data_IF_584619100875
#
_entry.id   IF_584619100875
#
_cell.length_a   1.000
_cell.length_b   1.000
_cell.length_c   1.000
_cell.angle_alpha   90.00
_cell.angle_beta   90.00
_cell.angle_gamma   90.00
#
_symmetry.space_group_name_H-M   'P 1'
#
loop_
_entity.id
_entity.type
_entity.pdbx_description
1 polymer ?
#
# COMPACT_ATOMS: atom_id res chain seq x y z
N UNK A 1 -13.38 -27.80 -0.28
CA UNK A 1 -12.14 -27.61 -0.12
C UNK A 1 -12.22 -26.11 -0.42
N UNK A 2 -11.35 -25.11 -0.11
CA UNK A 2 -11.35 -23.63 0.17
C UNK A 2 -10.60 -23.66 -1.44
N UNK A 3 -11.57 -22.45 -2.25
CA UNK A 3 -11.35 -22.24 -3.78
C UNK A 3 -11.30 -21.03 -4.15
N UNK A 4 -9.97 -20.16 -4.94
CA UNK A 4 -10.49 -19.22 -5.44
C UNK A 4 -9.50 -18.14 -4.75
N UNK A 5 -8.51 -17.17 -5.27
CA UNK A 5 -7.95 -16.54 -4.88
C UNK A 5 -8.94 -14.58 -4.95
N UNK A 6 -8.97 -14.44 -3.47
CA UNK A 6 -9.94 -13.29 -3.85
C UNK A 6 -9.09 -11.96 -3.29
N UNK A 7 -9.50 -10.82 -3.29
CA UNK A 7 -8.23 -9.38 -3.27
C UNK A 7 -9.73 -8.48 -2.35
N UNK A 8 -9.01 -7.54 -1.90
CA UNK A 8 -10.13 -6.96 -1.51
C UNK A 8 -9.43 -5.22 -2.33
N UNK A 9 -10.98 -4.79 -2.55
CA UNK A 9 -10.62 -3.51 -3.40
C UNK A 9 -11.10 -2.52 -1.84
N UNK A 10 -9.90 -1.40 -1.90
CA UNK A 10 -10.35 -0.43 -1.61
C UNK A 10 -10.66 0.71 -2.15
N UNK A 11 -11.58 1.51 -1.12
CA UNK A 11 -12.65 2.57 -2.29
C UNK A 11 -12.66 3.61 -1.09
N UNK A 12 -11.58 5.22 -1.47
CA UNK A 12 -11.77 6.11 -0.91
C UNK A 12 -12.55 7.58 -1.47
N UNK A 13 -13.09 8.14 -0.94
CA UNK A 13 -13.86 9.31 -1.49
C UNK A 13 -14.48 9.08 -3.25
N UNK A 14 -14.85 7.83 -3.23
CA UNK A 14 -15.81 7.01 -4.04
C UNK A 14 -14.86 6.88 -5.10
N UNK A 15 -13.34 6.82 -5.31
CA UNK A 15 -12.54 6.00 -5.78
C UNK A 15 -12.15 5.03 -5.41
N UNK A 16 -12.04 3.82 -6.35
CA UNK A 16 -10.34 2.96 -6.41
C UNK A 16 -9.23 3.27 -6.17
N UNK A 17 -8.76 2.81 -5.02
CA UNK A 17 -6.89 3.20 -4.63
C UNK A 17 -6.06 2.11 -5.52
N UNK A 18 -5.41 2.54 -6.00
CA UNK A 18 -4.47 1.80 -7.40
C UNK A 18 -4.05 0.51 -6.75
N UNK A 19 -3.78 0.03 -5.29
CA UNK A 19 -3.73 -0.80 -4.43
C UNK A 19 -4.36 -1.72 -4.86
N UNK A 20 -5.63 -1.66 -4.99
CA UNK A 20 -6.71 -2.36 -5.50
C UNK A 20 -6.29 -3.07 -7.02
N UNK A 21 -5.98 -2.41 -7.61
CA UNK A 21 -5.94 -3.11 -9.16
C UNK A 21 -4.57 -4.04 -8.84
N UNK A 22 -3.30 -3.09 -8.01
CA UNK A 22 -1.72 -4.38 -8.00
C UNK A 22 -1.84 -5.64 -7.51
N UNK A 23 -3.01 -5.38 -6.31
CA UNK A 23 -3.99 -6.94 -5.90
C UNK A 23 -4.26 -7.76 -6.93
N UNK A 24 -4.98 -7.38 -7.66
CA UNK A 24 -5.75 -7.87 -8.73
C UNK A 24 -4.39 -8.54 -10.15
N UNK A 25 -3.31 -7.54 -10.16
CA UNK A 25 -2.42 -8.42 -10.90
C UNK A 25 -1.66 -9.44 -10.41
N UNK A 26 -1.70 -9.05 -9.11
CA UNK A 26 -1.18 -10.71 -8.24
C UNK A 26 -1.74 -10.91 -8.02
N UNK A 27 -3.04 -11.64 -7.87
CA UNK A 27 -3.92 -12.39 -7.76
C UNK A 27 -3.61 -13.17 -9.16
N UNK A 28 -3.86 -12.56 -10.22
CA UNK A 28 -3.62 -13.40 -11.53
C UNK A 28 -2.82 -14.24 -11.72
N UNK A 29 -1.36 -13.79 -11.19
CA UNK A 29 -0.32 -14.46 -11.25
C UNK A 29 -0.26 -15.68 -10.37
N UNK A 30 -1.11 -15.25 -9.11
CA UNK A 30 -1.09 -16.57 -8.45
C UNK A 30 -2.11 -18.06 -8.69
N UNK A 31 -2.95 -17.18 -9.10
CA UNK A 31 -4.07 -17.98 -10.25
C UNK A 31 -3.94 -19.02 -11.32
N UNK A 32 -2.91 -18.05 -12.05
CA UNK A 32 -2.61 -19.30 -13.12
C UNK A 32 -1.95 -20.27 -13.15
N UNK A 33 -1.20 -20.30 -11.45
CA UNK A 33 -0.20 -21.26 -11.30
C UNK A 33 -0.84 -22.59 -10.38
N UNK A 34 -2.52 -21.92 -9.90
CA UNK A 34 -3.24 -22.97 -9.22
C UNK A 34 -4.60 -23.42 -10.12
N UNK A 35 -4.39 -22.52 -11.16
CA UNK A 35 -6.12 -23.08 -11.85
C UNK A 35 -7.23 -22.49 -11.09
N UNK A 36 -7.07 -21.47 -10.95
CA UNK A 36 -8.26 -20.40 -9.81
C UNK A 36 -8.42 -19.52 -10.56
N UNK A 37 -9.66 -19.14 -9.64
CA UNK A 37 -10.67 -17.82 -10.58
C UNK A 37 -10.15 -16.98 -8.93
N UNK A 38 -9.93 -15.31 -10.13
CA UNK A 38 -9.74 -14.62 -9.36
C UNK A 38 -11.11 -13.73 -9.22
N UNK A 39 -11.26 -13.41 -7.50
CA UNK A 39 -12.82 -12.69 -7.03
C UNK A 39 -12.35 -11.62 -6.41
N UNK A 40 -12.94 -10.48 -6.67
CA UNK A 40 -12.75 -9.08 -5.39
C UNK A 40 -13.74 -8.95 -4.67
N UNK A 41 -13.44 -8.72 -3.61
CA UNK A 41 -14.96 -7.87 -2.56
C UNK A 41 -14.49 -6.21 -2.95
N UNK A 42 -15.61 -6.01 -2.96
CA UNK A 42 -16.16 -4.51 -3.18
C UNK A 42 -17.00 -4.09 -1.90
N UNK A 43 -16.77 -3.35 -1.18
CA UNK A 43 -17.82 -2.65 -0.41
C UNK A 43 -17.73 -1.18 -0.20
N UNK A 44 -19.13 -0.42 0.41
CA UNK A 44 -18.95 0.78 0.51
C UNK A 44 -20.91 0.92 0.12
N UNK A 45 -20.70 2.51 0.24
CA UNK A 45 -21.99 3.01 -0.20
C UNK A 45 -21.93 3.41 -1.32
N UNK A 46 -22.41 3.24 -2.22
CA UNK A 46 -22.54 3.54 -4.04
C UNK A 46 -21.50 3.19 -4.66
N UNK A 47 -21.01 2.24 -4.44
CA UNK A 47 -19.55 1.70 -4.90
C UNK A 47 -19.85 1.02 -6.69
N UNK A 48 -21.15 0.85 -6.75
CA UNK A 48 -21.30 -0.29 -8.15
C UNK A 48 -20.94 -0.13 -9.55
N UNK A 49 -21.02 1.38 -9.55
CA UNK A 49 -19.96 1.96 -10.89
C UNK A 49 -18.48 1.50 -10.67
N UNK A 50 -17.69 1.33 -9.61
CA UNK A 50 -16.67 0.83 -9.61
C UNK A 50 -16.32 -1.01 -10.11
N UNK A 51 -17.12 -1.57 -9.51
CA UNK A 51 -17.30 -3.36 -10.63
C UNK A 51 -16.53 -3.48 -12.06
N UNK A 52 -16.98 -2.45 -13.04
CA UNK A 52 -16.54 -2.68 -14.24
C UNK A 52 -14.76 -2.34 -14.44
N UNK A 53 -14.08 -1.26 -13.85
CA UNK A 53 -13.05 -1.19 -13.64
C UNK A 53 -12.17 -2.50 -13.39
N UNK A 54 -12.75 -2.93 -11.94
CA UNK A 54 -12.56 -4.59 -11.25
C UNK A 54 -12.56 -5.69 -12.04
N UNK A 55 -13.19 -5.67 -12.78
CA UNK A 55 -13.56 -6.66 -13.67
C UNK A 55 -12.31 -6.86 -14.65
N UNK A 56 -11.91 -5.01 -15.35
CA UNK A 56 -11.73 -5.20 -16.90
C UNK A 56 -9.84 -5.45 -16.30
N UNK A 57 -9.91 -5.37 -15.11
CA UNK A 57 -8.56 -5.57 -14.41
C UNK A 57 -8.54 -6.72 -13.62
N UNK A 58 -8.71 -7.52 -14.14
CA UNK A 58 -8.80 -9.11 -13.92
C UNK A 58 -9.53 -9.95 -13.48
N UNK A 59 -10.38 -9.17 -12.15
CA UNK A 59 -11.62 -9.75 -11.84
C UNK A 59 -12.35 -10.72 -12.68
N UNK A 60 -12.39 -12.09 -11.41
CA UNK A 60 -13.60 -12.83 -12.53
C UNK A 60 -15.16 -12.84 -12.37
N UNK A 61 -15.11 -12.81 -10.53
CA UNK A 61 -16.25 -11.69 -10.32
C UNK A 61 -15.95 -11.05 -9.29
N UNK A 62 -17.01 -10.22 -9.00
CA UNK A 62 -17.24 -9.23 -8.04
C UNK A 62 -18.16 -9.44 -7.44
N UNK A 63 -17.80 -9.37 -5.89
CA UNK A 63 -18.70 -9.24 -4.89
C UNK A 63 -19.03 -8.06 -4.15
N UNK A 64 -20.53 -7.51 -4.43
CA UNK A 64 -20.16 -6.16 -4.29
C UNK A 64 -21.10 -5.98 -2.98
N UNK A 65 -21.12 -5.17 -2.01
CA UNK A 65 -21.53 -5.04 -0.64
C UNK A 65 -22.18 -3.65 -0.80
N UNK A 66 -23.14 -2.67 -0.90
CA UNK A 66 -23.64 -1.77 -1.13
C UNK A 66 -24.32 -1.56 0.80
N UNK A 67 -24.23 -0.74 1.70
CA UNK A 67 -24.75 -0.30 2.36
C UNK A 67 -24.22 0.95 2.84
N UNK A 68 -25.51 2.01 3.36
CA UNK A 68 -25.01 3.09 3.68
C UNK A 68 -24.56 3.08 4.98
N UNK A 69 -24.54 2.82 5.69
CA UNK A 69 -23.69 2.06 6.97
C UNK A 69 -22.21 1.32 6.59
N UNK A 70 -21.76 1.26 5.28
CA UNK A 70 -20.28 1.80 4.88
C UNK A 70 -20.14 2.41 4.53
N UNK A 71 -21.01 3.47 4.41
CA UNK A 71 -20.50 4.97 3.55
C UNK A 71 -18.68 5.79 4.14
N UNK A 72 -18.63 5.72 5.39
CA UNK A 72 -17.12 5.51 5.77
C UNK A 72 -16.89 4.25 6.57
N UNK A 73 -15.37 4.49 6.03
CA UNK A 73 -14.80 3.09 6.77
C UNK A 73 -14.69 3.30 8.35
N UNK A 74 -15.42 1.78 8.59
CA UNK A 74 -15.50 1.25 9.62
C UNK A 74 -14.98 -0.15 9.90
N UNK A 75 -13.61 -0.11 11.10
CA UNK A 75 -13.09 -1.24 11.58
C UNK A 75 -14.04 -2.82 11.85
N UNK A 76 -14.98 -2.07 12.60
CA UNK A 76 -16.05 -2.94 13.02
C UNK A 76 -17.28 -3.64 12.28
N UNK A 77 -17.81 -2.87 11.09
CA UNK A 77 -18.62 -2.91 9.69
C UNK A 77 -17.95 -3.83 8.83
N UNK A 78 -16.79 -3.18 8.34
CA UNK A 78 -16.21 -3.99 7.37
C UNK A 78 -15.50 -5.75 7.81
N UNK A 79 -15.05 -5.69 8.74
CA UNK A 79 -14.75 -6.38 9.66
C UNK A 79 -15.80 -7.96 9.82
N UNK A 80 -16.74 -7.54 10.03
CA UNK A 80 -18.14 -8.12 10.36
C UNK A 80 -18.52 -9.14 8.96
N UNK A 81 -18.60 -7.85 8.16
CA UNK A 81 -19.29 -8.38 6.36
C UNK A 81 -18.26 -9.37 5.79
N UNK A 82 -17.28 -8.87 5.75
CA UNK A 82 -15.88 -9.62 4.94
C UNK A 82 -15.81 -11.15 5.82
N UNK A 83 -15.88 -11.22 6.96
CA UNK A 83 -15.77 -12.38 7.73
C UNK A 83 -17.23 -13.72 7.82
N UNK A 84 -18.34 -12.63 7.46
CA UNK A 84 -19.33 -13.74 6.91
C UNK A 84 -19.52 -13.91 5.59
N UNK A 85 -18.81 -13.49 4.41
CA UNK A 85 -18.59 -13.57 3.27
C UNK A 85 -17.53 -14.40 3.32
N UNK A 86 -16.19 -14.40 3.44
CA UNK A 86 -15.26 -15.21 4.03
C UNK A 86 -15.66 -16.38 4.20
N UNK A 87 -16.62 -16.55 5.61
CA UNK A 87 -16.88 -17.73 5.79
C UNK A 87 -18.52 -18.62 5.39
N UNK A 88 -19.02 -17.82 4.18
CA UNK A 88 -19.83 -18.51 3.15
C UNK A 88 -19.40 -18.95 2.01
N UNK A 89 -18.18 -18.41 1.58
CA UNK A 89 -17.49 -18.66 0.08
C UNK A 89 -16.78 -19.39 -0.06
N UNK A 90 -15.98 -19.46 1.44
CA UNK A 90 -14.26 -20.35 2.13
C UNK A 90 -12.94 -20.09 0.50
N UNK A 91 -12.70 -19.09 0.60
CA UNK A 91 -11.64 -18.78 -0.69
C UNK A 91 -10.23 -19.55 0.04
N UNK A 92 -9.54 -19.87 -1.10
CA UNK A 92 -8.06 -20.67 -0.74
C UNK A 92 -6.89 -19.06 -0.27
N UNK A 93 -6.83 -18.30 -0.75
CA UNK A 93 -6.47 -17.01 -0.50
C UNK A 93 -7.05 -15.78 -0.28
N UNK A 94 -6.58 -14.69 0.43
CA UNK A 94 -7.55 -13.78 0.48
C UNK A 94 -6.33 -12.36 0.84
N UNK A 95 -6.04 -12.01 -0.34
CA UNK A 95 -5.27 -10.35 -0.21
C UNK A 95 -5.55 -9.21 0.14
N UNK A 96 -4.96 -8.47 0.85
CA UNK A 96 -5.58 -7.13 1.52
C UNK A 96 -4.42 -5.96 0.50
N UNK A 97 -4.22 -4.56 0.34
CA UNK A 97 -3.39 -3.80 0.71
C UNK A 97 -2.62 -3.73 2.06
N UNK A 98 -1.53 -3.31 2.04
CA UNK A 98 -0.94 -2.94 3.22
C UNK A 98 -0.96 -0.78 3.65
N UNK A 99 -1.91 -0.54 3.17
CA UNK A 99 -1.92 0.40 3.33
C UNK A 99 -2.73 0.76 4.73
N UNK A 100 -2.99 2.01 5.45
CA UNK A 100 -3.44 2.54 6.56
C UNK A 100 -4.54 1.72 6.78
N UNK A 101 -5.86 1.86 5.91
CA UNK A 101 -7.15 1.21 6.30
C UNK A 101 -6.82 -0.51 6.40
N UNK A 102 -5.76 -0.98 5.13
CA UNK A 102 -5.56 -2.56 5.21
C UNK A 102 -5.03 -3.22 6.49
N UNK A 103 -4.13 -2.43 7.06
CA UNK A 103 -3.35 -2.59 8.27
C UNK A 103 -4.02 -2.82 9.56
N UNK A 104 -5.00 -2.24 9.50
CA UNK A 104 -6.37 -1.71 10.16
C UNK A 104 -7.27 -3.04 10.38
N UNK A 105 -7.77 -3.27 9.03
CA UNK A 105 -8.48 -4.02 8.95
C UNK A 105 -8.05 -5.62 8.79
N UNK A 106 -7.11 -5.71 8.13
CA UNK A 106 -6.82 -7.41 8.04
C UNK A 106 -6.02 -7.98 9.03
N UNK A 107 -5.57 -7.64 9.97
CA UNK A 107 -5.23 -8.04 11.34
C UNK A 107 -6.97 -8.36 12.17
N UNK A 108 -7.61 -7.60 12.02
CA UNK A 108 -9.28 -8.02 12.48
C UNK A 108 -9.89 -9.30 11.84
N UNK A 109 -9.87 -9.10 10.23
CA UNK A 109 -10.45 -10.09 10.10
C UNK A 109 -9.84 -11.36 10.25
N UNK A 110 -8.35 -11.85 9.87
CA UNK A 110 -7.64 -12.77 10.15
C UNK A 110 -7.79 -13.25 11.74
N UNK A 111 -8.11 -12.77 12.81
CA UNK A 111 -7.93 -12.75 13.80
C UNK A 111 -9.67 -13.37 14.35
N UNK A 112 -10.61 -12.79 13.37
CA UNK A 112 -11.86 -13.51 13.28
C UNK A 112 -12.40 -14.10 12.21
N UNK A 113 -11.25 -15.08 12.04
CA UNK A 113 -11.18 -16.34 11.05
C UNK A 113 -10.53 -17.58 11.88
N UNK A 114 -9.54 -17.14 12.77
CA UNK A 114 -8.95 -17.86 13.17
C UNK A 114 -7.52 -17.92 12.57
N UNK A 115 -7.06 -17.59 11.43
CA UNK A 115 -5.83 -17.46 10.12
C UNK A 115 -4.76 -16.54 10.77
N UNK A 116 -3.96 -17.13 9.97
CA UNK A 116 -2.36 -16.46 10.32
C UNK A 116 -2.09 -15.30 9.06
N UNK A 117 -1.97 -14.06 9.26
CA UNK A 117 -2.02 -13.19 8.48
C UNK A 117 -0.08 -12.53 8.49
N UNK A 118 0.03 -12.83 7.15
CA UNK A 118 1.53 -12.07 7.23
C UNK A 118 1.00 -10.67 6.45
N UNK A 119 1.94 -9.69 7.05
CA UNK A 119 1.67 -8.55 6.60
C UNK A 119 3.11 -7.96 6.02
N UNK A 120 2.78 -6.78 5.58
CA UNK A 120 3.79 -5.56 4.82
C UNK A 120 4.97 -6.58 3.58
N UNK A 121 4.07 -7.46 2.46
CA UNK A 121 4.66 -8.12 1.91
C UNK A 121 4.87 -7.42 0.81
N UNK A 122 5.96 -7.66 -0.13
CA UNK A 122 6.72 -7.30 -1.35
C UNK A 122 6.66 -8.29 -2.40
N UNK A 123 6.69 -9.75 -2.45
CA UNK A 123 6.32 -10.51 -3.04
C UNK A 123 5.70 -11.26 -2.91
N UNK A 124 4.74 -12.43 -3.73
CA UNK A 124 3.66 -13.37 -3.52
C UNK A 124 4.20 -14.24 -4.57
N UNK A 125 3.91 -16.01 -4.33
CA UNK A 125 4.10 -16.75 -4.90
C UNK A 125 3.90 -18.03 -4.34
N UNK A 126 2.87 -19.11 -5.31
CA UNK A 126 2.47 -20.23 -5.20
C UNK A 126 3.84 -21.08 -4.83
N UNK A 127 4.11 -22.08 -3.86
CA UNK A 127 5.08 -22.90 -3.80
C UNK A 127 4.61 -24.73 -4.92
N UNK A 128 5.68 -25.19 -4.33
CA UNK A 128 5.10 -26.66 -5.32
C UNK A 128 3.55 -27.51 -4.52
N UNK A 129 3.19 -27.65 -3.18
CA UNK A 129 2.47 -28.11 -2.50
C UNK A 129 1.09 -27.23 -2.62
N UNK A 130 1.05 -25.92 -3.51
CA UNK A 130 -0.05 -24.82 -3.89
C UNK A 130 -0.13 -24.17 -2.81
N UNK A 131 0.69 -24.00 -1.68
CA UNK A 131 0.28 -23.19 -0.72
C UNK A 131 0.84 -21.94 -1.13
N UNK A 132 0.43 -20.71 -0.16
CA UNK A 132 1.24 -19.15 -1.14
C UNK A 132 2.39 -19.15 0.34
N UNK A 133 3.38 -18.35 -0.24
CA UNK A 133 4.72 -18.23 0.11
C UNK A 133 4.61 -16.80 -0.35
N UNK A 134 4.74 -15.64 0.77
CA UNK A 134 4.85 -14.61 0.90
C UNK A 134 6.58 -13.64 1.09
N UNK A 135 6.93 -12.95 0.90
CA UNK A 135 8.63 -12.20 1.42
C UNK A 135 8.10 -11.00 1.77
N UNK A 136 8.48 -10.93 3.03
CA UNK A 136 8.62 -9.81 3.61
C UNK A 136 9.91 -9.10 4.22
N UNK A 137 10.41 -7.59 4.38
CA UNK A 137 11.56 -7.47 4.48
C UNK A 137 11.46 -7.19 6.06
N UNK A 138 12.45 -7.71 6.42
CA UNK A 138 12.70 -7.18 8.18
C UNK A 138 14.03 -6.76 8.79
N UNK A 139 14.39 -6.11 9.55
CA UNK A 139 15.44 -5.21 10.25
C UNK A 139 15.90 -4.10 8.85
N UNK A 140 14.61 -2.84 9.65
CA UNK A 140 14.71 -1.75 8.01
C UNK A 140 15.09 -2.05 6.62
N UNK A 141 14.21 -3.63 6.45
CA UNK A 141 14.80 -3.61 4.89
C UNK A 141 16.01 -4.57 4.83
N UNK A 142 17.18 -4.40 5.53
CA UNK A 142 18.28 -5.24 5.45
C UNK A 142 18.22 -7.20 5.10
N UNK A 143 17.25 -7.62 5.83
CA UNK A 143 17.18 -8.75 5.57
C UNK A 143 15.49 -9.32 4.96
N UNK A 144 15.18 -10.04 4.38
CA UNK A 144 14.26 -10.37 4.07
C UNK A 144 13.63 -11.85 4.20
N UNK A 145 12.67 -12.35 4.92
CA UNK A 145 11.99 -13.82 4.93
C UNK A 145 10.78 -13.72 4.46
N UNK A 146 10.89 -14.94 4.21
CA UNK A 146 9.78 -15.88 3.46
C UNK A 146 8.27 -16.67 4.69
N UNK A 147 7.23 -16.32 4.46
CA UNK A 147 6.28 -16.41 5.16
C UNK A 147 5.41 -17.37 4.81
N UNK A 148 4.95 -18.77 5.39
CA UNK A 148 3.65 -19.70 4.85
C UNK A 148 2.67 -19.84 5.94
N UNK A 149 1.24 -19.84 5.91
CA UNK A 149 0.40 -20.18 6.98
C UNK A 149 0.04 -21.14 6.44
N UNK A 150 0.70 -22.80 6.43
CA UNK A 150 0.16 -23.65 5.46
C UNK A 150 -1.65 -24.63 6.27
N UNK A 151 -1.62 -24.48 7.45
CA UNK A 151 -2.48 -24.92 8.35
C UNK A 151 -3.90 -24.29 8.29
N UNK A 152 -3.97 -22.80 7.77
CA UNK A 152 -4.85 -22.02 8.11
C UNK A 152 -5.56 -21.80 6.71
N UNK A 153 -7.22 -21.13 6.52
CA UNK A 153 -7.48 -20.74 5.25
C UNK A 153 -8.81 -19.40 5.81
N UNK A 154 -8.48 -18.91 4.83
CA UNK A 154 -8.08 -18.31 4.08
C UNK A 154 -6.37 -18.09 4.30
N UNK A 155 -5.10 -18.22 3.13
CA UNK A 155 -3.97 -17.81 3.46
C UNK A 155 -4.20 -16.39 3.09
N UNK A 156 -3.64 -15.67 4.33
CA UNK A 156 -4.03 -13.96 4.49
C UNK A 156 -2.31 -13.28 3.65
N UNK A 157 -2.59 -12.63 3.12
CA UNK A 157 -1.19 -11.24 2.79
C UNK A 157 -1.78 -9.76 3.15
N UNK A 158 -1.23 -9.20 3.28
CA UNK A 158 -1.24 -7.69 3.00
C UNK A 158 -0.25 -7.27 2.32
N UNK A 159 -0.39 -7.06 0.99
CA UNK A 159 0.62 -6.59 -0.03
C UNK A 159 0.67 -5.13 -0.05
N UNK A 160 2.38 -4.70 0.37
CA UNK A 160 2.58 -2.97 0.34
C UNK A 160 2.49 -2.69 -0.93
N UNK A 161 1.82 -1.61 -1.04
CA UNK A 161 1.72 -0.38 -1.97
C UNK A 161 3.16 -0.06 -3.08
N UNK A 162 2.28 -0.01 -4.32
CA UNK A 162 3.77 0.17 -5.53
C UNK A 162 4.94 -0.69 -5.53
N UNK A 163 4.47 -2.21 -4.97
CA UNK A 163 5.61 -3.34 -5.31
C UNK A 163 4.94 -4.17 -6.46
N UNK A 164 3.75 -4.27 -6.37
CA UNK A 164 2.86 -4.79 -8.03
C UNK A 164 2.62 -4.55 -8.88
N UNK A 165 2.55 -4.89 -10.13
CA UNK A 165 2.13 -4.34 -11.09
C UNK A 165 0.40 -4.92 -11.06
N UNK A 166 -0.30 -3.84 -11.81
CA UNK A 166 -1.49 -4.06 -11.91
C UNK A 166 -1.45 -4.42 -13.76
N UNK A 167 -2.27 -5.06 -13.87
CA UNK A 167 -2.54 -6.10 -15.38
C UNK A 167 -3.03 -4.90 -16.32
N UNK A 168 -2.76 -4.77 -17.59
CA UNK A 168 -3.29 -3.61 -18.53
C UNK A 168 -4.75 -3.87 -18.68
N UNK A 169 -5.47 -3.12 -18.46
CA UNK A 169 -7.33 -3.45 -18.52
C UNK A 169 -7.63 -4.21 -19.85
N UNK A 170 -8.59 -4.95 -20.12
CA UNK A 170 -9.06 -5.25 -21.08
C UNK A 170 -10.51 -5.16 -20.78
N UNK A 171 -11.22 -3.87 -21.56
CA UNK A 171 -12.62 -3.73 -21.39
C UNK A 171 -13.51 -4.58 -21.77
N UNK A 172 -13.27 -5.93 -22.70
CA UNK A 172 -13.51 -6.93 -23.14
C UNK A 172 -13.98 -7.94 -22.42
N UNK A 173 -13.23 -7.76 -21.29
CA UNK A 173 -13.34 -8.74 -20.31
C UNK A 173 -14.42 -9.05 -19.24
N UNK A 174 -14.85 -9.83 -19.20
CA UNK A 174 -16.69 -10.52 -18.82
C UNK A 174 -16.48 -10.88 -17.36
N UNK A 175 -16.94 -10.75 -16.58
CA UNK A 175 -17.39 -10.77 -15.05
C UNK A 175 -18.48 -11.24 -14.76
N UNK A 176 -18.24 -11.73 -13.41
CA UNK A 176 -20.20 -11.59 -12.39
C UNK A 176 -19.98 -11.00 -11.68
N UNK A 177 -20.82 -10.22 -11.19
CA UNK A 177 -21.37 -8.81 -10.41
C UNK A 177 -22.26 -9.64 -9.55
N UNK A 178 -22.11 -10.40 -7.84
CA UNK A 178 -22.82 -10.55 -7.22
C UNK A 178 -22.65 -10.14 -6.10
N UNK A 179 -24.16 -9.75 -5.90
CA UNK A 179 -24.53 -8.61 -4.77
C UNK A 179 -24.91 -9.73 -3.42
N UNK A 180 -24.47 -9.14 -2.66
CA UNK A 180 -24.17 -9.70 -1.09
C UNK A 180 -24.91 -8.50 -0.56
N UNK A 181 -25.88 -8.91 0.74
CA UNK A 181 -26.33 -8.52 1.40
C UNK A 181 -25.35 -8.02 2.52
N UNK A 182 -25.17 -6.98 3.52
CA UNK A 182 -24.51 -6.79 4.16
C UNK A 182 -25.02 -7.32 5.68
N UNK A 183 -25.86 -7.28 5.69
CA UNK A 183 -26.45 -7.96 7.51
C UNK A 183 -26.24 -7.16 8.45
N UNK A 184 -25.63 -5.90 7.85
CA UNK A 184 -25.55 -5.25 9.46
C UNK A 184 -26.51 -4.62 10.46
N UNK A 185 -26.37 -4.84 11.53
CA UNK A 185 -27.36 -4.42 12.72
C UNK A 185 -27.05 -3.53 13.42
N UNK A 186 -27.80 -2.76 14.09
CA UNK A 186 -28.25 -1.69 14.97
C UNK A 186 -26.82 -1.92 15.91
N UNK A 187 -25.69 -1.31 15.90
CA UNK A 187 -25.00 -1.56 17.34
C UNK A 187 -23.75 -2.52 16.54
N UNK A 188 -23.78 -3.06 15.45
CA UNK A 188 -22.53 -3.35 14.91
C UNK A 188 -21.39 -2.41 14.77
N UNK A 189 -21.79 -1.38 14.42
CA UNK A 189 -20.56 0.17 14.38
C UNK A 189 -20.87 0.42 15.59
N UNK A 190 -20.00 0.75 16.57
CA UNK A 190 -19.96 0.95 17.59
C UNK A 190 -19.47 2.68 17.76
N UNK A 191 -18.56 2.75 17.18
CA UNK A 191 -17.74 4.09 16.91
C UNK A 191 -17.95 4.76 15.73
N UNK A 192 -19.15 6.19 15.54
CA UNK A 192 -18.82 6.76 14.75
C UNK A 192 -18.15 7.90 14.09
N UNK A 193 -17.70 7.98 13.29
CA UNK A 193 -17.25 9.13 12.71
C UNK A 193 -17.99 10.57 12.68
N UNK A 194 -17.09 11.41 13.40
CA UNK A 194 -17.69 12.73 13.94
C UNK A 194 -17.62 13.70 12.96
N UNK A 195 -16.16 13.77 12.26
CA UNK A 195 -15.31 14.29 11.74
C UNK A 195 -14.46 13.98 10.63
N UNK A 196 -14.59 14.12 9.81
CA UNK A 196 -13.32 13.89 8.68
C UNK A 196 -12.39 15.43 8.30
N UNK A 197 -11.28 15.56 9.17
CA UNK A 197 -10.42 16.43 9.10
C UNK A 197 -9.46 16.15 7.86
N UNK A 198 -9.55 16.91 6.11
CA UNK A 198 -8.82 16.77 5.39
C UNK A 198 -7.62 17.58 5.86
N UNK A 199 -6.79 16.85 5.78
CA UNK A 199 -5.75 17.84 5.94
C UNK A 199 -5.25 18.68 4.67
N UNK A 200 -5.15 19.70 4.19
CA UNK A 200 -5.44 19.91 2.94
C UNK A 200 -4.17 20.08 2.20
N UNK A 201 -3.80 18.82 1.67
CA UNK A 201 -2.78 19.18 0.39
C UNK A 201 -3.03 19.00 -0.84
N UNK A 202 -2.29 19.79 -1.31
CA UNK A 202 -1.98 19.62 -3.04
C UNK A 202 -1.55 18.22 -3.83
N UNK A 203 -0.80 17.84 -2.67
CA UNK A 203 0.38 16.47 -2.72
C UNK A 203 -0.78 15.52 -2.97
N UNK A 204 -0.24 14.28 -3.87
CA UNK A 204 -0.69 13.17 -3.91
C UNK A 204 0.06 12.47 -1.99
N UNK A 205 -0.83 11.44 -1.53
CA UNK A 205 -0.47 10.78 -0.68
C UNK A 205 0.87 9.73 -0.63
N UNK A 206 1.96 10.23 0.37
CA UNK A 206 2.75 9.67 0.40
C UNK A 206 3.05 7.94 -0.10
N UNK A 207 1.93 7.54 0.68
CA UNK A 207 2.21 5.78 0.79
C UNK A 207 1.58 5.12 -0.66
N UNK A 208 0.67 6.01 -1.62
CA UNK A 208 -0.19 5.98 -2.98
C UNK A 208 1.19 6.24 -4.13
N UNK A 209 2.40 7.69 -4.05
CA UNK A 209 2.70 8.31 -4.84
C UNK A 209 3.63 7.28 -5.43
N UNK A 210 3.47 7.67 -6.88
CA UNK A 210 4.88 7.05 -7.80
C UNK A 210 5.90 7.67 -7.88
N UNK A 211 6.00 9.02 -7.42
CA UNK A 211 7.37 9.63 -7.16
C UNK A 211 7.12 10.60 -5.72
N UNK A 212 8.03 10.69 -5.21
CA UNK A 212 7.98 11.13 -3.95
C UNK A 212 9.75 12.02 -3.81
N UNK A 213 9.24 13.26 -3.51
CA UNK A 213 10.68 14.53 -3.32
C UNK A 213 10.25 15.24 -1.84
N UNK A 214 11.44 14.41 -0.92
CA UNK A 214 11.63 14.50 0.16
C UNK A 214 12.97 15.40 0.98
N UNK A 215 12.48 16.85 1.89
CA UNK A 215 13.24 17.09 2.34
C UNK A 215 13.66 16.83 3.95
N UNK A 216 15.25 16.78 4.38
CA UNK A 216 15.77 16.80 5.44
C UNK A 216 16.29 18.01 6.11
N UNK A 217 16.74 17.78 7.42
CA UNK A 217 17.65 18.98 8.36
C UNK A 217 18.25 19.25 7.50
N UNK A 218 18.85 19.19 6.47
CA UNK A 218 19.99 19.95 5.42
C UNK A 218 19.14 20.96 4.60
N UNK A 219 18.08 20.73 4.71
CA UNK A 219 17.43 22.37 4.18
C UNK A 219 17.31 23.51 4.70
N UNK A 220 18.24 22.93 6.14
CA UNK A 220 18.09 24.47 7.35
C UNK A 220 17.15 25.13 7.59
N UNK A 221 15.58 25.26 7.45
CA UNK A 221 14.59 25.83 7.54
C UNK A 221 13.30 25.10 7.28
N UNK A 222 12.43 25.91 7.64
CA UNK A 222 10.94 25.64 7.60
C UNK A 222 10.57 25.80 5.99
N UNK A 223 11.05 26.66 5.29
CA UNK A 223 11.02 26.74 3.66
C UNK A 223 10.93 25.73 3.26
N UNK A 224 10.03 24.73 2.85
CA UNK A 224 9.68 23.67 1.85
C UNK A 224 9.39 24.22 0.32
N UNK A 225 9.47 25.26 -0.02
CA UNK A 225 9.13 25.71 -1.30
C UNK A 225 9.52 25.38 -2.79
N UNK A 226 10.93 25.10 -2.28
CA UNK A 226 11.99 24.25 -3.43
C UNK A 226 11.37 22.62 -3.45
N UNK A 227 11.34 22.03 -2.22
CA UNK A 227 10.67 20.89 -2.79
C UNK A 227 9.30 20.23 -2.89
N UNK A 228 8.47 21.56 -2.40
CA UNK A 228 6.98 21.61 -3.28
C UNK A 228 6.81 21.60 -4.25
N UNK A 229 7.73 22.75 -5.04
CA UNK A 229 7.74 23.33 -6.80
C UNK A 229 8.12 22.06 -7.11
N UNK A 230 9.32 21.27 -6.79
CA UNK A 230 9.85 20.26 -7.68
C UNK A 230 9.02 19.16 -7.68
N UNK A 231 7.86 18.80 -6.32
CA UNK A 231 7.09 18.29 -6.51
C UNK A 231 5.77 18.01 -7.10
N UNK A 232 5.18 19.81 -7.06
CA UNK A 232 4.20 19.90 -8.13
C UNK A 232 4.66 19.63 -9.72
N UNK A 233 5.48 20.18 -10.27
CA UNK A 233 6.36 19.99 -11.48
C UNK A 233 6.07 18.55 -12.05
N UNK A 234 6.64 17.25 -10.90
CA UNK A 234 6.65 16.16 -11.14
C UNK A 234 5.69 15.03 -10.67
N UNK A 235 4.57 15.84 -10.74
CA UNK A 235 2.94 15.36 -9.90
C UNK A 235 3.44 14.22 -8.83
N UNK A 236 4.38 14.65 -7.87
CA UNK A 236 4.79 13.68 -7.02
C UNK A 236 4.49 14.53 -5.26
N UNK A 237 4.29 13.54 -4.34
CA UNK A 237 3.92 13.47 -3.10
C UNK A 237 5.24 14.14 -2.05
N UNK A 238 5.44 15.31 -1.46
CA UNK A 238 6.00 15.96 -0.42
C UNK A 238 6.20 14.90 0.75
N UNK A 239 7.70 14.32 1.50
CA UNK A 239 8.47 13.94 1.96
C UNK A 239 8.65 14.46 3.33
N UNK A 240 8.98 14.31 4.52
CA UNK A 240 10.06 14.90 5.24
C UNK A 240 10.56 13.84 6.38
N UNK A 241 11.87 14.13 6.54
CA UNK A 241 11.90 13.41 7.63
C UNK A 241 11.84 13.49 9.05
N UNK A 242 12.45 12.39 9.70
CA UNK A 242 11.68 12.87 11.04
C UNK A 242 12.57 14.21 11.94
N UNK A 243 13.69 14.53 11.67
CA UNK A 243 14.63 15.53 11.96
C UNK A 243 13.82 16.97 11.53
N UNK A 244 13.01 16.79 10.32
CA UNK A 244 12.71 18.51 9.93
C UNK A 244 11.12 18.28 10.82
N UNK A 245 10.15 16.88 11.41
CA UNK A 245 9.15 17.56 11.65
C UNK A 245 9.63 17.47 12.93
N UNK A 246 9.96 16.80 13.97
CA UNK A 246 10.39 17.16 15.03
C UNK A 246 11.04 18.85 15.25
N UNK A 247 11.71 19.41 13.90
CA UNK A 247 11.89 20.65 14.06
C UNK A 247 10.42 21.57 13.77
N UNK A 248 9.43 21.56 13.74
CA UNK A 248 8.26 21.61 13.13
C UNK A 248 7.79 22.17 11.93
N UNK A 249 8.80 21.84 11.07
CA UNK A 249 9.10 22.41 9.52
C UNK A 249 7.50 21.76 8.58
N UNK A 250 7.45 20.62 8.73
CA UNK A 250 6.05 19.53 8.47
C UNK A 250 5.58 19.27 9.99
N UNK A 251 4.35 18.79 9.51
CA UNK A 251 3.55 17.53 9.89
C UNK A 251 3.71 16.47 9.70
N UNK A 252 3.35 15.43 10.98
CA UNK A 252 3.99 14.22 10.83
C UNK A 252 3.45 13.49 9.89
N UNK A 253 1.98 13.66 9.42
CA UNK A 253 1.68 13.13 8.01
C UNK A 253 2.57 13.23 6.90
N UNK A 254 3.71 13.93 6.58
CA UNK A 254 4.52 13.98 5.65
C UNK A 254 6.03 12.89 5.92
N UNK A 255 6.19 12.43 7.50
CA UNK A 255 6.96 12.06 7.88
C UNK A 255 7.05 10.50 6.98
N UNK A 256 8.60 10.08 6.39
CA UNK A 256 8.93 9.31 5.83
C UNK A 256 9.69 8.20 6.76
N UNK A 257 10.15 7.25 7.17
CA UNK A 257 10.70 6.10 7.95
C UNK A 257 9.69 5.29 9.04
N UNK A 258 10.85 4.64 9.94
CA UNK A 258 9.92 3.88 10.35
C UNK A 258 8.93 4.21 11.73
N UNK A 259 9.11 5.24 11.75
CA UNK A 259 7.82 5.71 12.70
C UNK A 259 7.45 6.79 12.15
N UNK A 260 6.75 6.77 11.13
CA UNK A 260 6.17 7.57 9.79
C UNK A 260 5.70 6.59 8.69
N UNK A 261 5.92 7.35 7.57
CA UNK A 261 5.06 6.44 6.40
C UNK A 261 6.25 5.55 6.20
N UNK A 262 5.98 4.14 5.60
CA UNK A 262 6.70 3.41 4.61
C UNK A 262 6.09 3.84 3.40
N UNK A 263 7.24 3.79 2.66
CA UNK A 263 6.87 4.18 0.81
C UNK A 263 7.90 3.22 0.05
N UNK A 264 7.19 2.89 -1.39
CA UNK A 264 7.90 1.95 -2.19
C UNK A 264 7.46 2.88 -3.54
N UNK A 265 7.68 3.83 -3.61
CA UNK A 265 7.70 5.06 -5.13
C UNK A 265 8.60 4.33 -5.97
N UNK A 266 8.15 4.81 -7.12
CA UNK A 266 9.26 4.37 -8.64
C UNK A 266 10.20 5.32 -8.34
N UNK A 267 10.50 6.95 -8.28
CA UNK A 267 11.68 7.66 -7.77
C UNK A 267 11.17 8.59 -6.37
N UNK A 268 12.20 8.27 -5.52
CA UNK A 268 12.28 8.56 -4.32
C UNK A 268 13.45 9.93 -4.42
N UNK A 269 13.55 10.85 -4.17
CA UNK A 269 14.11 12.18 -4.43
C UNK A 269 14.70 12.83 -2.71
N UNK A 270 15.99 12.42 -2.29
CA UNK A 270 16.07 12.52 -0.68
C UNK A 270 16.82 14.07 -0.92
N UNK A 271 16.33 15.50 0.07
CA UNK A 271 17.13 16.51 0.09
C UNK A 271 17.40 16.61 0.99
N UNK A 272 19.36 17.23 1.27
CA UNK A 272 19.54 17.13 2.53
C UNK A 272 18.54 16.61 3.54
N UNK A 273 18.57 14.94 3.17
CA UNK A 273 18.37 13.65 4.19
C UNK A 273 19.60 13.00 4.40
N UNK A 274 20.39 12.60 6.02
CA UNK A 274 21.67 11.96 6.14
C UNK A 274 21.41 10.79 5.92
N UNK A 275 20.01 9.93 5.70
CA UNK A 275 20.28 8.01 5.55
C UNK A 275 20.42 7.88 6.69
N UNK A 276 19.97 8.42 7.91
CA UNK A 276 19.77 7.18 9.00
C UNK A 276 18.68 6.04 8.89
N UNK A 277 19.00 4.75 9.48
CA UNK A 277 18.50 3.32 9.36
C UNK A 277 17.16 3.53 9.86
N UNK A 278 16.69 4.36 10.18
CA UNK A 278 15.17 4.79 10.69
C UNK A 278 14.52 5.71 9.15
N UNK A 279 15.00 6.11 8.52
CA UNK A 279 14.70 6.73 7.46
C UNK A 279 14.58 6.24 6.12
N UNK A 280 15.65 4.91 6.56
CA UNK A 280 15.94 4.39 5.58
C UNK A 280 15.00 3.07 5.44
N UNK A 281 14.68 2.27 6.67
CA UNK A 281 13.68 1.88 6.77
C UNK A 281 12.38 1.62 6.15
N UNK A 282 12.27 3.12 5.84
CA UNK A 282 10.77 4.24 5.34
C UNK A 282 10.60 3.81 3.84
N UNK A 283 11.87 3.54 3.09
CA UNK A 283 11.94 4.47 1.94
C UNK A 283 13.16 3.36 0.85
N UNK A 284 13.94 2.49 1.28
CA UNK A 284 15.13 1.51 0.77
C UNK A 284 14.22 1.04 -0.06
N UNK A 285 13.23 0.12 0.01
CA UNK A 285 11.82 -0.07 -1.51
C UNK A 285 11.85 0.30 -2.54
N UNK A 286 11.95 1.53 -2.63
CA UNK A 286 12.09 2.80 -3.93
C UNK A 286 12.98 2.21 -4.95
N UNK A 287 12.17 1.81 -5.85
CA UNK A 287 12.73 1.43 -7.16
C UNK A 287 14.36 2.59 -7.05
N UNK A 288 14.51 3.51 -7.66
CA UNK A 288 14.92 4.60 -7.86
C UNK A 288 15.17 5.35 -6.87
N UNK A 289 16.43 5.67 -6.71
CA UNK A 289 17.02 6.79 -5.64
C UNK A 289 17.80 7.64 -5.71
N UNK A 290 17.17 9.27 -5.73
CA UNK A 290 18.38 10.32 -6.62
C UNK A 290 18.59 10.95 -5.16
N UNK A 291 19.64 11.20 -4.91
CA UNK A 291 20.04 11.90 -3.09
C UNK A 291 20.78 13.57 -3.45
N UNK A 292 20.37 14.47 -2.73
CA UNK A 292 21.09 15.45 -2.62
C UNK A 292 21.84 16.01 -1.98
N UNK A 293 22.74 15.71 -1.31
CA UNK A 293 23.63 16.31 -0.09
C UNK A 293 24.76 17.29 -0.47
N UNK A 294 25.24 17.59 0.67
CA UNK A 294 26.23 18.44 0.95
C UNK A 294 27.41 17.27 1.88
N UNK A 295 27.11 16.77 2.29
CA UNK A 295 28.19 15.49 3.09
C UNK A 295 28.48 14.28 1.99
N UNK A 296 29.51 14.34 1.76
CA UNK A 296 30.01 13.44 0.27
C UNK A 296 30.10 11.97 1.60
N UNK A 297 29.86 11.61 2.81
CA UNK A 297 29.90 10.84 3.52
C UNK A 297 28.42 10.52 3.85
N UNK A 298 27.49 11.05 3.55
CA UNK A 298 26.27 10.83 4.03
C UNK A 298 26.08 9.24 3.61
N UNK A 299 24.88 8.62 4.46
CA UNK A 299 24.77 7.22 4.34
C UNK A 299 23.49 6.86 3.39
N UNK A 300 23.04 8.12 3.31
CA UNK A 300 21.76 8.29 1.79
C UNK A 300 22.48 7.56 0.60
N UNK A 301 23.85 8.42 0.46
CA UNK A 301 24.51 8.46 -0.67
C UNK A 301 25.10 6.69 -1.33
N UNK A 302 25.48 5.77 -0.28
CA UNK A 302 25.58 4.75 -0.61
C UNK A 302 24.59 3.74 -0.78
N UNK A 303 23.24 4.20 -0.37
CA UNK A 303 21.71 3.49 -0.76
C UNK A 303 21.87 4.37 -2.19
N UNK A 304 21.62 5.33 -2.46
CA UNK A 304 21.69 5.74 -4.10
C UNK A 304 22.56 5.23 -5.13
N UNK A 305 23.73 4.25 -4.41
CA UNK A 305 24.69 4.05 -5.31
C UNK A 305 24.48 2.12 -5.28
N UNK A 306 23.75 1.80 -4.24
CA UNK A 306 23.50 0.38 -3.68
C UNK A 306 22.21 -0.59 -4.66
N UNK A 307 21.48 0.55 -5.36
CA UNK A 307 20.32 -0.46 -5.59
C UNK A 307 20.26 -1.03 -7.35
N UNK A 308 21.34 -2.01 -7.03
CA UNK A 308 21.87 -2.64 -8.33
C UNK A 308 21.15 -3.52 -8.93
N UNK A 309 20.01 -2.88 -10.27
CA UNK A 309 19.54 -3.11 -11.19
C UNK A 309 19.91 -1.96 -12.78
N UNK A 310 20.88 -2.37 -13.11
CA UNK A 310 21.46 -1.45 -14.32
C UNK A 310 20.23 -0.15 -14.47
N UNK A 311 20.43 0.93 -13.55
CA UNK A 311 19.99 2.57 -13.46
C UNK A 311 20.99 3.23 -13.10
N UNK A 312 20.81 4.33 -14.32
CA UNK A 312 21.16 5.39 -14.16
C UNK A 312 21.15 6.22 -12.40
N UNK A 313 21.98 6.32 -11.65
CA UNK A 313 22.49 7.32 -10.50
C UNK A 313 22.52 8.25 -10.66
N UNK A 314 21.87 9.08 -9.65
CA UNK A 314 22.52 10.40 -9.65
C UNK A 314 22.40 10.80 -8.41
N UNK A 315 23.71 10.83 -7.71
CA UNK A 315 23.78 11.50 -6.54
C UNK A 315 24.77 12.75 -6.86
N UNK A 316 23.87 14.08 -6.44
CA UNK A 316 24.51 15.46 -6.69
C UNK A 316 25.10 16.07 -5.31
N UNK A 317 26.85 15.99 -5.39
CA UNK A 317 26.90 16.37 -4.19
C UNK A 317 27.20 17.99 -4.60
N UNK A 318 26.56 18.76 -3.53
CA UNK A 318 26.62 20.20 -4.42
C UNK A 318 27.85 20.39 -2.83
N UNK A 319 28.67 20.88 -4.16
CA UNK A 319 30.14 21.54 -3.20
C UNK A 319 29.11 23.25 -2.97
N UNK A 320 28.67 24.00 -1.87
CA UNK A 320 28.65 25.01 -1.43
C UNK A 320 30.02 25.73 -2.14
N UNK A 321 29.78 26.60 -2.70
CA UNK A 321 30.81 27.90 -2.44
C UNK A 321 30.58 28.74 -1.89
N UNK A 322 31.42 28.33 -0.75
CA UNK A 322 31.71 29.90 0.59
C UNK A 322 31.56 31.02 0.02
N UNK A 323 30.78 31.67 0.20
CA UNK A 323 30.77 33.52 -0.43
C UNK A 323 29.93 34.09 0.82
#
# INVERSE_FOLDING_TARGET
MAKGIWTLAEVREGELKKISLELLGCAQELAKKQNEEVSTVLLGSNVSGLADKLGHYGANKVYLIEDEKLKDYSSEGYTKVIIDLIKKEEPSIFLCGATTQGKDLAPRIAAGLGTGLASDCTQAEINEEGKLIVTRPVYAGKAFIKVICPDSFPQMAAIRPNVMAPISPDETKKYDLVKVESKLEEGDIRAKIKELIKTAGEFVELTEADIIVSGGRGMKGPDYSVIENLAKVLGAAVGASRAAVDAGWKDHSFQVGQTGKTVSPTLYIACGISGAIQHLAGMSSSKFIVAVNKDPDAPILQVAKSTGFNSFFLAFIIHGSEG
#
